data_IF_148145181917
#
_entry.id   IF_148145181917
#
_cell.length_a   1.000
_cell.length_b   1.000
_cell.length_c   1.000
_cell.angle_alpha   90.00
_cell.angle_beta   90.00
_cell.angle_gamma   90.00
#
_symmetry.space_group_name_H-M   'P 1'
#
loop_
_entity.id
_entity.type
_entity.pdbx_description
1 polymer ?
#
# COMPACT_ATOMS: atom_id res chain seq x y z
N UNK A 1 -17.88 -32.62 11.12
CA UNK A 1 -18.36 -31.49 10.19
C UNK A 1 -17.41 -30.36 9.89
N UNK A 2 -17.25 -30.52 8.72
CA UNK A 2 -16.09 -29.07 8.10
C UNK A 2 -17.52 -28.01 8.42
N UNK A 3 -16.70 -27.32 9.12
CA UNK A 3 -16.91 -25.70 9.25
C UNK A 3 -17.79 -25.19 7.80
N UNK A 4 -19.07 -25.00 7.64
CA UNK A 4 -19.09 -23.97 6.36
C UNK A 4 -19.06 -22.87 7.14
N UNK A 5 -17.91 -22.65 6.43
CA UNK A 5 -17.98 -20.74 6.39
C UNK A 5 -19.08 -20.46 5.56
N UNK A 6 -19.98 -19.91 6.03
CA UNK A 6 -21.21 -19.14 5.41
C UNK A 6 -20.94 -18.88 3.99
N UNK A 7 -21.01 -19.41 3.03
CA UNK A 7 -20.78 -18.99 1.49
C UNK A 7 -20.72 -17.35 1.48
N UNK A 8 -21.85 -16.75 1.78
CA UNK A 8 -21.46 -15.44 2.74
C UNK A 8 -20.01 -14.71 3.00
N UNK A 9 -19.30 -15.36 3.55
CA UNK A 9 -17.97 -15.00 3.87
C UNK A 9 -17.05 -15.23 3.00
N UNK A 10 -17.03 -16.36 2.38
CA UNK A 10 -15.75 -16.22 1.29
C UNK A 10 -16.18 -15.33 0.24
N UNK A 11 -17.53 -15.01 0.30
CA UNK A 11 -18.28 -14.17 -1.33
C UNK A 11 -17.49 -12.64 -1.02
N UNK A 12 -17.75 -12.70 0.25
CA UNK A 12 -16.64 -11.03 0.55
C UNK A 12 -15.64 -10.80 0.97
N UNK A 13 -14.71 -12.08 1.41
CA UNK A 13 -13.54 -11.89 1.36
C UNK A 13 -12.53 -11.81 -0.28
N UNK A 14 -13.45 -12.72 -1.12
CA UNK A 14 -12.65 -12.38 -2.94
C UNK A 14 -12.81 -10.87 -3.23
N UNK A 15 -13.53 -10.23 -2.86
CA UNK A 15 -13.47 -9.00 -3.36
C UNK A 15 -12.33 -7.90 -2.45
N UNK A 16 -11.92 -8.03 -1.30
CA UNK A 16 -11.11 -7.89 -0.67
C UNK A 16 -9.65 -8.06 -1.12
N UNK A 17 -9.64 -9.46 -1.03
CA UNK A 17 -7.85 -9.60 -1.74
C UNK A 17 -7.89 -9.50 -3.04
N UNK A 18 -9.30 -9.66 -4.25
CA UNK A 18 -8.72 -8.85 -5.39
C UNK A 18 -8.04 -7.32 -5.58
N UNK A 19 -9.21 -6.86 -4.37
CA UNK A 19 -8.27 -5.45 -4.16
C UNK A 19 -7.19 -5.34 -3.74
N UNK A 20 -6.57 -6.20 -2.83
CA UNK A 20 -5.36 -6.25 -2.46
C UNK A 20 -4.35 -6.66 -3.72
N UNK A 21 -4.89 -7.69 -4.13
CA UNK A 21 -4.00 -7.88 -5.16
C UNK A 21 -3.24 -6.81 -5.70
N UNK A 22 -4.91 -6.02 -6.67
CA UNK A 22 -4.64 -4.99 -7.52
C UNK A 22 -3.88 -4.19 -6.81
N UNK A 23 -3.72 -3.82 -5.68
CA UNK A 23 -2.40 -2.72 -5.09
C UNK A 23 -1.60 -2.79 -4.80
N UNK A 24 -1.41 -4.20 -4.50
CA UNK A 24 -0.36 -5.27 -5.28
C UNK A 24 0.54 -5.05 -5.98
N UNK A 25 -0.25 -5.05 -7.10
CA UNK A 25 0.27 -5.44 -8.52
C UNK A 25 1.02 -4.20 -9.07
N UNK A 26 0.27 -3.05 -8.87
CA UNK A 26 1.01 -1.63 -8.43
C UNK A 26 1.05 -0.93 -7.61
N UNK A 27 1.86 -0.96 -6.82
CA UNK A 27 1.79 0.11 -5.14
C UNK A 27 2.43 1.38 -5.29
N UNK A 28 2.13 2.10 -7.18
CA UNK A 28 2.40 3.38 -7.27
C UNK A 28 3.52 4.23 -6.23
N UNK A 29 5.37 2.94 -6.67
CA UNK A 29 5.96 3.49 -6.15
C UNK A 29 6.76 5.04 -6.69
N UNK A 30 7.73 5.86 -5.97
CA UNK A 30 7.96 7.21 -6.20
C UNK A 30 9.47 6.78 -6.24
N UNK A 31 10.13 7.32 -7.38
CA UNK A 31 11.29 7.32 -7.80
C UNK A 31 12.39 8.63 -6.41
N UNK A 32 12.91 8.60 -6.11
CA UNK A 32 13.83 9.63 -5.35
C UNK A 32 15.31 9.78 -5.99
N UNK A 33 15.65 10.81 -6.02
CA UNK A 33 17.10 11.25 -6.52
C UNK A 33 18.42 10.89 -5.26
N UNK A 34 18.93 9.72 -5.83
CA UNK A 34 19.72 9.59 -4.47
C UNK A 34 21.69 10.19 -4.72
N UNK A 35 21.55 11.13 -5.53
CA UNK A 35 22.92 11.85 -6.06
C UNK A 35 23.36 12.63 -5.24
N UNK A 36 22.27 13.73 -4.18
CA UNK A 36 22.40 14.40 -3.19
C UNK A 36 22.86 13.60 -1.80
N UNK A 37 23.45 14.21 -0.72
CA UNK A 37 24.01 14.03 0.60
C UNK A 37 22.65 13.27 1.37
N UNK A 38 22.98 12.14 2.40
CA UNK A 38 22.33 11.27 2.98
C UNK A 38 20.96 12.02 3.77
N UNK A 39 21.44 13.04 4.19
CA UNK A 39 20.65 14.30 5.39
C UNK A 39 19.73 14.61 4.23
N UNK A 40 20.08 14.83 2.91
CA UNK A 40 19.37 15.78 1.81
C UNK A 40 18.15 15.26 1.49
N UNK A 41 18.65 14.02 0.88
CA UNK A 41 17.61 12.92 0.48
C UNK A 41 16.52 12.24 1.36
N UNK A 42 17.04 11.94 2.93
CA UNK A 42 15.52 11.85 3.64
C UNK A 42 14.89 13.18 3.90
N UNK A 43 15.32 14.16 4.15
CA UNK A 43 14.17 15.67 4.30
C UNK A 43 13.78 15.49 3.13
N UNK A 44 13.88 15.03 2.00
CA UNK A 44 13.17 15.20 0.95
C UNK A 44 11.64 14.03 0.57
N UNK A 45 12.72 13.06 1.32
CA UNK A 45 11.63 11.75 1.21
C UNK A 45 10.60 12.19 2.37
N UNK A 46 11.11 12.15 3.57
CA UNK A 46 9.89 12.45 4.93
C UNK A 46 9.19 14.22 4.11
N UNK A 47 9.13 14.95 3.40
CA UNK A 47 8.41 15.81 2.85
C UNK A 47 7.53 15.45 2.16
N UNK A 48 7.59 14.54 1.28
CA UNK A 48 7.04 13.64 0.76
C UNK A 48 5.84 12.47 1.29
N UNK A 49 6.46 11.98 2.03
CA UNK A 49 5.75 11.05 2.86
C UNK A 49 4.75 11.74 3.74
N UNK A 50 5.11 12.94 3.86
CA UNK A 50 4.12 13.63 5.39
C UNK A 50 3.37 14.65 3.77
N UNK A 51 3.35 14.83 2.93
CA UNK A 51 2.24 15.76 1.63
C UNK A 51 1.62 14.62 1.25
N UNK A 52 1.52 12.81 1.08
CA UNK A 52 0.98 12.62 0.46
C UNK A 52 0.05 11.33 1.54
N UNK A 53 1.06 11.31 3.07
CA UNK A 53 0.28 10.40 3.87
C UNK A 53 -0.14 10.95 4.87
N UNK A 54 -0.37 12.67 5.27
CA UNK A 54 -0.34 12.91 6.54
C UNK A 54 -2.30 13.30 6.11
N UNK A 55 -2.41 12.80 5.06
CA UNK A 55 -3.82 13.08 5.39
C UNK A 55 -4.94 11.62 5.09
N UNK A 56 -4.94 10.76 6.44
CA UNK A 56 -6.04 9.79 6.42
C UNK A 56 -6.07 10.01 7.97
#
# INVERSE_FOLDING_TARGET
>A
MLLNLSKTEQEMEQPIVEESYRRMENPGCHEVDASPSKEEVLRTVLHFIRKHCSSQ
#
